data_IF_802931258099
#
_entry.id   IF_802931258099
#
_cell.length_a   1.000
_cell.length_b   1.000
_cell.length_c   1.000
_cell.angle_alpha   90.00
_cell.angle_beta   90.00
_cell.angle_gamma   90.00
#
_symmetry.space_group_name_H-M   'P 1'
#
loop_
_entity.id
_entity.type
_entity.pdbx_description
1 polymer ?
#
# COMPACT_ATOMS: atom_id res chain seq x y z
N UNK A 1 5.94 -7.64 -5.04
CA UNK A 1 5.32 -5.87 -4.62
C UNK A 1 5.23 -5.83 -3.12
N UNK A 2 5.93 -5.51 -2.25
CA UNK A 2 5.48 -5.50 -0.81
C UNK A 2 4.36 -3.93 -0.80
N UNK A 3 3.78 -4.28 0.24
CA UNK A 3 2.51 -3.36 0.70
C UNK A 3 2.67 -3.39 2.68
N UNK A 4 2.02 -2.21 2.56
CA UNK A 4 1.65 -1.48 4.19
C UNK A 4 0.23 -1.52 4.33
N UNK A 5 0.05 -2.15 5.58
CA UNK A 5 -1.47 -1.79 6.26
C UNK A 5 -1.18 -0.83 7.37
N UNK A 6 -1.58 0.18 7.03
CA UNK A 6 -1.71 1.43 7.98
C UNK A 6 -3.40 1.28 9.43
N UNK A 7 -2.99 1.90 10.51
CA UNK A 7 -3.38 2.00 11.27
C UNK A 7 -4.24 3.45 11.33
N UNK A 8 -5.67 3.53 10.96
CA UNK A 8 -6.11 4.59 10.94
C UNK A 8 -6.76 5.32 12.07
N UNK A 9 -6.48 4.50 13.25
CA UNK A 9 -6.63 4.67 14.86
C UNK A 9 -6.38 6.16 14.95
N UNK A 10 -6.96 7.35 15.01
CA UNK A 10 -6.69 9.00 15.56
C UNK A 10 -5.27 8.30 16.64
N UNK A 11 -4.15 9.40 15.55
CA UNK A 11 -2.99 9.56 16.63
C UNK A 11 -2.16 7.53 17.05
N UNK A 12 -2.34 6.93 16.80
CA UNK A 12 -1.64 5.53 16.60
C UNK A 12 -0.44 5.84 15.44
N UNK A 13 -0.89 6.17 14.49
CA UNK A 13 0.54 5.69 13.41
C UNK A 13 1.25 4.73 13.08
N UNK A 14 0.19 3.66 13.38
CA UNK A 14 1.30 2.21 13.39
C UNK A 14 1.30 1.73 12.16
N UNK A 15 2.23 1.31 11.18
CA UNK A 15 2.44 0.73 10.06
C UNK A 15 2.77 -0.75 10.05
N UNK A 16 2.29 -1.65 9.48
CA UNK A 16 2.66 -3.03 9.40
C UNK A 16 3.14 -3.71 7.82
N UNK A 17 4.38 -3.65 7.85
CA UNK A 17 4.86 -4.24 6.49
C UNK A 17 4.03 -6.12 5.78
N UNK A 18 3.34 -6.06 5.32
CA UNK A 18 2.92 -6.96 4.58
C UNK A 18 3.41 -7.67 3.09
N UNK A 19 3.54 -8.82 2.98
CA UNK A 19 3.89 -9.51 1.40
C UNK A 19 3.11 -8.97 0.60
N UNK A 20 1.52 -9.07 0.74
CA UNK A 20 0.60 -8.38 -0.03
C UNK A 20 -0.55 -8.11 0.75
N UNK A 21 -1.40 -7.18 0.41
CA UNK A 21 -2.85 -7.12 0.79
C UNK A 21 -4.15 -8.06 0.30
N UNK A 22 -3.93 -9.26 1.31
CA UNK A 22 -5.60 -10.39 1.09
C UNK A 22 -5.84 -10.31 2.19
N UNK A 23 -7.20 -11.07 1.04
CA UNK A 23 -8.41 -10.58 1.87
C UNK A 23 -8.73 -11.27 3.65
N UNK A 24 -7.52 -12.55 4.27
CA UNK A 24 -7.26 -13.26 4.97
C UNK A 24 -6.77 -11.84 6.57
N UNK A 25 -6.48 -10.62 5.89
CA UNK A 25 -5.68 -9.41 6.63
C UNK A 25 -7.21 -8.52 7.32
N UNK A 26 -8.33 -8.72 6.27
CA UNK A 26 -9.68 -8.10 7.06
C UNK A 26 -9.94 -8.19 8.31
N UNK A 27 -10.15 -6.69 9.01
CA UNK A 27 -10.08 -7.23 10.37
C UNK A 27 -9.36 -7.44 11.17
N UNK A 28 -7.84 -7.81 10.53
CA UNK A 28 -6.81 -7.82 11.35
C UNK A 28 -6.82 -6.79 12.27
N UNK A 29 -6.44 -6.99 13.97
CA UNK A 29 -5.99 -6.18 15.08
C UNK A 29 -4.82 -5.13 15.05
N UNK A 30 -5.05 -3.83 14.95
CA UNK A 30 -3.62 -3.20 15.12
C UNK A 30 -3.07 -3.58 16.77
N UNK A 31 -1.68 -4.12 16.86
CA UNK A 31 -1.09 -4.45 17.63
C UNK A 31 -0.82 -3.42 18.98
N UNK A 32 -1.28 -2.07 18.74
CA UNK A 32 -0.97 -0.64 19.42
C UNK A 32 -2.20 -0.45 20.17
N UNK A 33 -3.21 -0.85 18.90
CA UNK A 33 -4.62 0.34 20.10
C UNK A 33 -5.91 -0.37 19.66
N UNK A 34 -5.56 -1.64 18.76
CA UNK A 34 -6.63 -2.49 18.65
C UNK A 34 -7.95 -2.86 17.70
N UNK A 35 -7.89 -1.26 16.97
CA UNK A 35 -8.32 -1.31 15.52
C UNK A 35 -8.31 -1.93 14.59
N UNK A 36 -8.76 -2.21 13.10
CA UNK A 36 -8.61 -2.60 12.55
C UNK A 36 -7.66 -1.87 11.36
N UNK A 37 -6.37 -3.27 11.08
CA UNK A 37 -5.25 -2.58 10.17
C UNK A 37 -5.95 -2.23 8.62
N UNK A 38 -7.21 -3.48 7.80
CA UNK A 38 -7.83 -3.23 7.03
C UNK A 38 -9.47 -3.30 6.95
N UNK A 39 -10.42 -2.89 6.25
CA UNK A 39 -11.45 -3.16 6.51
C UNK A 39 -12.01 -3.60 5.05
N UNK A 40 -13.04 -3.86 5.02
CA UNK A 40 -13.86 -4.83 4.35
C UNK A 40 -13.48 -3.67 2.94
N UNK A 41 -13.90 -2.61 2.96
CA UNK A 41 -14.07 -1.09 1.82
C UNK A 41 -12.51 -0.96 0.99
N UNK A 42 -11.40 -0.72 1.96
CA UNK A 42 -10.04 -0.69 1.52
C UNK A 42 -10.33 -1.91 1.10
N UNK A 43 -10.02 -3.14 1.62
CA UNK A 43 -9.53 -4.39 0.67
C UNK A 43 -10.39 -4.03 -0.91
N UNK A 44 -11.61 -4.31 -0.83
CA UNK A 44 -12.74 -4.10 -2.00
C UNK A 44 -12.26 -2.92 -3.19
N UNK A 45 -12.03 -1.73 -2.45
CA UNK A 45 -11.59 -0.67 -3.30
C UNK A 45 -9.85 -0.76 -3.68
N UNK A 46 -8.65 -1.74 -2.79
CA UNK A 46 -7.70 -1.99 -3.38
C UNK A 46 -7.43 -3.03 -4.31
N UNK A 47 -8.44 -4.00 -4.35
CA UNK A 47 -8.55 -4.88 -5.24
C UNK A 47 -9.52 -5.11 -6.73
N UNK A 48 -10.57 -3.94 -6.68
CA UNK A 48 -10.62 -3.69 -7.41
C UNK A 48 -9.96 -2.71 -8.60
N UNK A 49 -9.58 -1.72 -7.96
CA UNK A 49 -8.78 -0.32 -8.53
C UNK A 49 -7.52 -0.25 -8.84
N UNK A 50 -6.69 -0.84 -7.23
CA UNK A 50 -5.01 -0.36 -7.52
C UNK A 50 -4.55 -1.56 -7.80
N UNK A 51 -4.58 -2.78 -6.70
CA UNK A 51 -3.98 -4.27 -7.59
C UNK A 51 -4.03 -4.22 -9.10
N UNK A 52 -4.99 -4.34 -9.99
CA UNK A 52 -4.96 -4.70 -11.65
C UNK A 52 -4.20 -3.49 -11.92
N UNK A 53 -4.49 -1.85 -11.65
CA UNK A 53 -3.56 -0.58 -12.00
C UNK A 53 -1.66 -1.46 -12.04
N UNK A 54 -1.74 -2.13 -10.17
CA UNK A 54 -0.29 -1.83 -10.24
C UNK A 54 0.54 -2.84 -11.34
N UNK A 55 -0.64 -4.11 -11.26
CA UNK A 55 0.04 -5.57 -12.11
C UNK A 55 0.20 -4.83 -13.83
N UNK A 56 -0.71 -3.52 -14.25
CA UNK A 56 -0.88 -3.16 -15.56
C UNK A 56 0.23 -2.79 -16.34
N UNK A 57 1.08 -1.90 -14.84
CA UNK A 57 1.98 -1.12 -14.48
C UNK A 57 2.97 -1.55 -14.86
N UNK A 58 3.32 -2.84 -13.90
CA UNK A 58 4.51 -3.59 -13.40
C UNK A 58 4.87 -4.55 -14.84
N UNK A 59 3.53 -5.12 -15.51
CA UNK A 59 3.72 -5.63 -16.84
C UNK A 59 4.47 -4.97 -17.80
N UNK A 60 4.03 -3.86 -18.03
CA UNK A 60 4.71 -2.68 -18.75
C UNK A 60 5.80 -2.19 -18.34
N UNK A 61 6.55 -2.56 -17.50
CA UNK A 61 7.73 -2.10 -17.13
C UNK A 61 7.68 -0.94 -16.67
N UNK A 62 6.62 -0.28 -15.96
CA UNK A 62 6.76 1.21 -15.65
C UNK A 62 6.65 1.14 -14.06
N UNK A 63 6.49 -0.07 -13.71
CA UNK A 63 7.20 0.27 -12.03
C UNK A 63 7.89 -1.09 -11.75
N UNK A 64 8.75 -1.16 -10.70
CA UNK A 64 9.25 -2.21 -9.85
C UNK A 64 9.43 -2.20 -8.51
N UNK A 65 9.54 -3.06 -8.03
CA UNK A 65 9.64 -2.96 -6.54
C UNK A 65 10.92 -2.13 -6.11
N UNK A 66 10.98 -1.37 -5.05
CA UNK A 66 11.68 -0.91 -4.66
C UNK A 66 12.75 -1.70 -4.02
N UNK A 67 14.11 -1.69 -4.70
CA UNK A 67 15.06 -2.98 -4.12
C UNK A 67 16.02 -2.89 -5.45
N UNK A 68 17.47 -3.03 -5.03
CA UNK A 68 19.07 -2.25 -5.47
C UNK A 68 19.01 -1.69 -7.00
N UNK A 69 19.76 -0.86 -7.28
CA UNK A 69 20.55 -0.79 -7.98
C UNK A 69 20.06 -0.45 -10.18
N UNK A 70 19.49 0.65 -9.80
CA UNK A 70 19.26 1.36 -11.38
C UNK A 70 19.87 2.08 -11.36
N UNK A 71 20.57 2.56 -12.36
CA UNK A 71 21.44 3.91 -12.45
C UNK A 71 20.72 4.82 -13.83
N UNK A 72 19.22 4.27 -13.07
CA UNK A 72 17.91 5.05 -14.03
C UNK A 72 17.53 6.44 -13.35
N UNK A 73 16.98 7.48 -13.62
CA UNK A 73 16.23 8.40 -12.56
C UNK A 73 14.76 7.35 -12.33
N UNK A 74 14.75 7.33 -10.92
CA UNK A 74 13.68 6.78 -10.55
C UNK A 74 12.77 7.66 -9.69
N UNK A 75 11.38 7.60 -9.15
CA UNK A 75 10.95 7.86 -7.77
C UNK A 75 10.17 6.63 -7.60
N UNK A 76 10.26 6.57 -6.08
CA UNK A 76 9.43 6.27 -4.99
C UNK A 76 7.97 6.70 -4.92
N UNK A 77 7.38 6.14 -5.40
CA UNK A 77 5.94 6.55 -5.49
C UNK A 77 4.95 4.98 -4.16
N UNK A 78 4.22 5.49 -3.87
CA UNK A 78 3.84 4.91 -2.62
C UNK A 78 2.10 5.21 -2.72
N UNK A 79 1.52 4.84 -2.92
CA UNK A 79 -0.10 4.84 -2.67
C UNK A 79 -0.50 4.52 -1.44
N UNK A 80 -1.54 5.25 -1.09
CA UNK A 80 -2.65 4.78 -0.03
C UNK A 80 -3.98 5.41 -0.47
N UNK A 81 -4.92 4.15 -0.34
CA UNK A 81 -6.13 4.68 -0.25
C UNK A 81 -7.38 4.29 1.63
N UNK A 82 -8.04 5.11 1.65
CA UNK A 82 -8.59 4.81 3.07
C UNK A 82 -9.92 5.84 3.08
N UNK A 83 -11.12 5.16 3.80
CA UNK A 83 -12.27 5.96 3.49
C UNK A 83 -12.60 7.14 2.21
N UNK A 84 -12.68 6.46 1.39
CA UNK A 84 -13.05 7.24 -0.03
C UNK A 84 -12.18 8.24 -0.53
N UNK A 85 -10.63 8.61 0.34
CA UNK A 85 -9.41 9.42 0.22
C UNK A 85 -8.26 8.48 -0.54
N UNK A 86 -7.94 8.90 -2.13
CA UNK A 86 -6.57 8.67 -2.37
C UNK A 86 -5.74 9.19 -1.64
N UNK A 87 -4.66 8.98 -1.48
CA UNK A 87 -2.68 9.64 -1.10
C UNK A 87 -2.09 8.67 -2.43
N UNK A 88 -1.07 9.73 -3.23
CA UNK A 88 -0.50 9.73 -3.38
C UNK A 88 0.88 10.44 -3.21
N UNK A 89 2.51 9.36 -2.57
CA UNK A 89 3.10 10.40 -2.17
C UNK A 89 4.26 10.17 -3.51
N UNK A 90 5.28 10.97 -4.19
CA UNK A 90 6.48 10.49 -4.85
C UNK A 90 7.15 11.07 -4.03
N UNK A 91 8.84 10.71 -3.98
CA UNK A 91 9.68 11.10 -3.73
C UNK A 91 11.08 10.55 -4.64
N UNK A 92 11.47 11.69 -4.97
CA UNK A 92 13.11 11.37 -6.20
C UNK A 92 13.86 10.06 -5.24
N UNK A 93 14.32 9.07 -5.97
CA UNK A 93 15.32 8.01 -5.91
C UNK A 93 16.33 8.33 -5.69
N UNK A 94 17.10 9.39 -5.33
CA UNK A 94 18.52 9.84 -5.51
C UNK A 94 19.81 8.60 -5.34
#
# INVERSE_FOLDING_TARGET
MSAVLNCDAAGCGHVEPVESIIEADIGRPCPKCGANLLTRADFDYWAANIEPMFRMLSDAGLLREAGEGSSEPSALVSFGYHDGKTTIVSQPND
#
